data_IF_367448034318
#
_entry.id   IF_367448034318
#
_cell.length_a   1.000
_cell.length_b   1.000
_cell.length_c   1.000
_cell.angle_alpha   90.00
_cell.angle_beta   90.00
_cell.angle_gamma   90.00
#
_symmetry.space_group_name_H-M   'P 1'
#
loop_
_entity.id
_entity.type
_entity.pdbx_description
1 polymer ?
#
# COMPACT_ATOMS: atom_id res chain seq x y z
N UNK A 1 9.11 -25.02 -2.32
CA UNK A 1 9.66 -24.54 -0.45
C UNK A 1 7.96 -24.96 -0.23
N UNK A 2 7.98 -25.91 0.94
CA UNK A 2 6.71 -25.70 1.89
C UNK A 2 6.14 -24.55 2.46
N UNK A 3 6.75 -24.16 2.99
CA UNK A 3 6.92 -22.80 3.90
C UNK A 3 6.33 -21.27 2.98
N UNK A 4 6.43 -21.24 2.11
CA UNK A 4 6.22 -20.67 0.49
C UNK A 4 4.82 -20.59 0.29
N UNK A 5 4.33 -22.12 -0.24
CA UNK A 5 3.41 -22.65 -0.23
C UNK A 5 2.38 -22.08 1.18
N UNK A 6 2.19 -22.46 2.31
CA UNK A 6 1.64 -21.22 3.39
C UNK A 6 1.62 -20.39 3.45
N UNK A 7 2.66 -19.50 3.36
CA UNK A 7 2.29 -18.16 2.90
C UNK A 7 1.33 -17.44 1.81
N UNK A 8 2.03 -18.18 0.43
CA UNK A 8 0.94 -17.86 -0.47
C UNK A 8 -0.42 -17.84 -0.45
N UNK A 9 -0.54 -19.22 0.49
CA UNK A 9 -2.09 -19.50 0.98
C UNK A 9 -2.76 -18.81 1.86
N UNK A 10 -1.84 -18.04 2.91
CA UNK A 10 -2.20 -16.80 3.84
C UNK A 10 -2.34 -15.92 3.11
N UNK A 11 -1.66 -15.34 1.81
CA UNK A 11 -2.01 -14.11 1.35
C UNK A 11 -3.25 -14.16 0.27
N UNK A 12 -3.53 -15.54 0.20
CA UNK A 12 -5.20 -15.62 -0.58
C UNK A 12 -5.85 -15.16 0.08
N UNK A 13 -6.00 -15.75 1.51
CA UNK A 13 -6.86 -15.56 2.29
C UNK A 13 -6.72 -14.03 3.18
N UNK A 14 -5.98 -13.36 3.28
CA UNK A 14 -5.91 -11.96 3.57
C UNK A 14 -6.26 -10.89 2.17
N UNK A 15 -6.15 -11.65 1.27
CA UNK A 15 -6.56 -10.24 0.31
C UNK A 15 -8.70 -10.62 -0.15
N UNK A 16 -9.02 -11.88 0.34
CA UNK A 16 -10.38 -11.92 0.29
C UNK A 16 -10.66 -11.42 1.58
N UNK A 17 -10.24 -10.87 2.47
CA UNK A 17 -10.76 -10.24 3.69
C UNK A 17 -10.45 -8.75 3.55
N UNK A 18 -9.81 -8.74 2.60
CA UNK A 18 -9.06 -7.17 1.63
C UNK A 18 -10.69 -6.81 1.16
N UNK A 19 -10.49 -7.72 0.28
CA UNK A 19 -11.66 -7.07 -0.83
C UNK A 19 -12.96 -6.89 0.23
N UNK A 20 -13.46 -7.80 0.45
CA UNK A 20 -14.59 -7.86 1.82
C UNK A 20 -14.32 -6.62 2.67
N UNK A 21 -13.79 -6.36 2.98
CA UNK A 21 -14.10 -4.70 4.33
C UNK A 21 -13.85 -4.14 3.55
N UNK A 22 -13.34 -3.48 2.13
CA UNK A 22 -13.09 -2.63 1.37
C UNK A 22 -14.82 -2.62 1.03
N UNK A 23 -15.16 -3.52 0.46
CA UNK A 23 -16.43 -3.82 -0.09
C UNK A 23 -17.88 -2.95 0.92
N UNK A 24 -17.63 -3.63 2.10
CA UNK A 24 -18.30 -3.41 3.37
C UNK A 24 -18.11 -1.66 3.53
N UNK A 25 -16.97 -1.17 3.79
CA UNK A 25 -16.53 0.39 4.18
C UNK A 25 -17.00 1.03 2.88
N UNK A 26 -16.52 0.84 1.52
CA UNK A 26 -17.25 1.31 0.13
C UNK A 26 -18.76 1.43 0.51
N UNK A 27 -19.49 0.88 0.56
CA UNK A 27 -21.26 0.93 0.96
C UNK A 27 -21.37 2.04 1.95
N UNK A 28 -20.49 2.60 2.66
CA UNK A 28 -20.91 3.91 3.27
C UNK A 28 -20.23 5.04 2.72
N UNK A 29 -19.72 5.29 1.76
CA UNK A 29 -19.11 6.02 0.26
C UNK A 29 -20.03 6.29 -0.72
N UNK A 30 -21.02 5.39 -0.95
CA UNK A 30 -22.31 5.14 -2.28
C UNK A 30 -21.07 4.78 -3.52
N UNK A 31 -20.34 5.91 -3.40
CA UNK A 31 -19.18 6.53 -4.89
C UNK A 31 -18.09 5.75 -5.00
N UNK A 32 -17.95 4.70 -6.03
CA UNK A 32 -15.97 4.29 -6.25
C UNK A 32 -15.88 4.52 -8.07
N UNK A 33 -14.71 5.02 -7.77
CA UNK A 33 -14.27 5.58 -9.42
C UNK A 33 -13.86 3.97 -9.66
N UNK A 34 -13.32 3.95 -11.22
CA UNK A 34 -12.63 2.93 -11.52
C UNK A 34 -11.10 3.33 -11.57
N UNK A 35 -10.03 2.06 -11.41
CA UNK A 35 -8.64 2.37 -11.15
C UNK A 35 -8.32 2.59 -12.38
N UNK A 36 -7.69 4.19 -12.23
CA UNK A 36 -6.73 4.49 -13.31
C UNK A 36 -6.23 3.50 -14.30
N UNK A 37 -5.97 4.48 -15.37
CA UNK A 37 -4.93 3.59 -16.81
C UNK A 37 -4.15 3.15 -16.17
N UNK A 38 -2.60 3.87 -15.76
CA UNK A 38 -1.49 3.82 -15.05
C UNK A 38 -1.74 2.78 -14.48
N UNK A 39 -2.16 2.40 -13.32
CA UNK A 39 -2.37 1.03 -12.04
C UNK A 39 -3.10 -0.13 -13.15
N UNK A 40 -4.38 0.16 -13.91
CA UNK A 40 -4.62 -0.82 -14.53
C UNK A 40 -3.74 -1.76 -15.57
N UNK A 41 -3.12 -0.79 -16.23
CA UNK A 41 -1.45 -1.14 -17.45
C UNK A 41 -0.42 -1.85 -16.12
N UNK A 42 -0.09 -1.43 -14.59
CA UNK A 42 0.75 -2.49 -13.99
C UNK A 42 0.25 -3.65 -13.51
N UNK A 43 -1.25 -3.88 -13.11
CA UNK A 43 -1.77 -4.96 -12.92
C UNK A 43 -1.69 -6.08 -14.56
N UNK A 44 -2.31 -5.09 -15.04
CA UNK A 44 -2.27 -6.22 -16.49
C UNK A 44 -1.01 -6.77 -16.90
N UNK A 45 0.24 -5.66 -16.40
CA UNK A 45 1.64 -6.69 -16.80
C UNK A 45 1.85 -7.32 -15.73
N UNK A 46 1.56 -7.27 -14.49
CA UNK A 46 1.90 -8.11 -13.63
C UNK A 46 1.53 -9.66 -13.93
N UNK A 47 -0.27 -9.63 -14.03
CA UNK A 47 -0.83 -10.72 -14.31
C UNK A 47 -0.48 -11.92 -15.70
N UNK A 48 0.19 -11.08 -16.71
CA UNK A 48 0.51 -11.85 -17.85
C UNK A 48 1.82 -12.44 -17.92
N UNK A 49 2.18 -11.86 -16.63
CA UNK A 49 3.99 -12.52 -16.53
C UNK A 49 3.90 -13.96 -16.27
N UNK A 50 4.09 -15.15 -16.88
CA UNK A 50 4.36 -16.14 -16.58
C UNK A 50 5.50 -16.51 -15.10
N UNK A 51 6.01 -15.62 -15.23
CA UNK A 51 7.43 -15.91 -14.35
C UNK A 51 6.83 -15.62 -12.80
N UNK A 52 7.16 -16.09 -11.90
CA UNK A 52 6.58 -16.42 -10.46
C UNK A 52 7.56 -15.01 -9.89
N UNK A 53 8.67 -14.80 -10.24
CA UNK A 53 9.72 -13.70 -9.76
C UNK A 53 9.49 -12.13 -10.29
N UNK A 54 8.88 -12.16 -11.39
CA UNK A 54 8.43 -11.29 -12.32
C UNK A 54 7.00 -10.59 -11.81
N UNK A 55 6.15 -11.34 -10.97
CA UNK A 55 4.81 -11.71 -10.35
C UNK A 55 5.13 -10.97 -8.92
N UNK A 56 6.00 -11.59 -8.43
CA UNK A 56 6.62 -11.37 -6.98
C UNK A 56 7.15 -9.59 -7.12
N UNK A 57 8.04 -8.79 -8.02
CA UNK A 57 8.29 -7.68 -8.47
C UNK A 57 7.48 -6.85 -8.51
N UNK A 58 6.37 -7.62 -9.42
CA UNK A 58 5.42 -6.72 -9.57
C UNK A 58 4.05 -6.27 -8.89
N UNK A 59 4.27 -7.27 -8.13
CA UNK A 59 2.88 -7.51 -6.70
C UNK A 59 3.09 -7.30 -5.35
N UNK A 60 3.95 -7.74 -5.42
CA UNK A 60 4.65 -7.73 -3.65
C UNK A 60 5.51 -5.87 -3.38
N UNK A 61 6.32 -6.09 -4.38
CA UNK A 61 7.09 -5.08 -4.09
C UNK A 61 6.78 -4.01 -4.75
N UNK A 62 6.54 -3.25 -6.25
CA UNK A 62 5.47 -2.81 -6.87
C UNK A 62 4.21 -1.92 -6.68
N UNK A 63 3.14 -3.19 -6.47
CA UNK A 63 1.82 -2.55 -5.78
C UNK A 63 1.23 -2.57 -4.58
N UNK A 64 1.69 -3.52 -3.96
CA UNK A 64 1.97 -3.47 -2.87
C UNK A 64 2.64 -2.32 -2.02
N UNK A 65 3.70 -2.33 -2.10
CA UNK A 65 4.69 -1.03 -1.42
C UNK A 65 4.07 0.14 -1.83
N UNK A 66 3.55 0.27 -3.03
CA UNK A 66 3.03 1.70 -3.44
C UNK A 66 1.87 1.97 -2.81
N UNK A 67 1.05 0.68 -2.01
CA UNK A 67 -0.39 0.61 -1.69
C UNK A 67 -0.09 0.46 -0.28
N UNK A 68 0.65 0.20 0.41
CA UNK A 68 1.39 0.70 1.98
C UNK A 68 1.66 1.87 2.53
N UNK A 69 2.21 2.83 1.18
CA UNK A 69 2.75 4.05 0.82
C UNK A 69 0.73 5.23 1.50
N UNK A 70 0.05 4.60 0.10
CA UNK A 70 -1.22 5.36 0.11
C UNK A 70 -1.79 5.20 1.30
N UNK A 71 -2.18 3.71 1.52
CA UNK A 71 -2.71 3.52 2.65
C UNK A 71 -2.25 4.17 3.91
N UNK A 72 -1.12 4.32 4.23
CA UNK A 72 -0.69 4.86 5.35
C UNK A 72 -0.85 6.58 5.46
N UNK A 73 -0.78 7.41 3.88
CA UNK A 73 -1.30 8.49 4.14
C UNK A 73 -3.06 8.69 4.35
N UNK A 74 -3.96 7.76 3.89
CA UNK A 74 -5.01 7.56 3.97
C UNK A 74 -5.41 7.53 5.29
N UNK A 75 -4.75 6.64 6.16
CA UNK A 75 -4.63 6.39 7.37
C UNK A 75 -4.54 7.43 8.24
N UNK A 76 -3.59 8.36 7.97
CA UNK A 76 -3.41 9.65 8.48
C UNK A 76 -3.69 10.85 8.90
N UNK A 77 -4.18 10.86 7.29
CA UNK A 77 -5.36 11.64 7.23
C UNK A 77 -6.68 11.86 7.33
N UNK A 78 -6.98 10.24 7.47
CA UNK A 78 -8.88 10.45 7.35
C UNK A 78 -9.38 10.88 9.03
N UNK A 79 -10.21 11.74 8.75
CA UNK A 79 -11.02 11.74 10.11
C UNK A 79 -12.06 10.50 10.42
N UNK A 80 -12.26 10.37 9.28
CA UNK A 80 -13.48 8.55 10.04
C UNK A 80 -12.47 7.84 10.55
N UNK A 81 -12.81 7.27 12.06
CA UNK A 81 -12.27 6.33 13.01
C UNK A 81 -12.33 4.98 11.96
N UNK A 82 -13.13 4.15 11.30
CA UNK A 82 -13.33 3.21 10.60
C UNK A 82 -12.10 3.09 9.60
N UNK A 83 -12.01 4.13 8.81
CA UNK A 83 -11.44 4.28 7.64
C UNK A 83 -9.79 3.92 8.25
N UNK A 84 -9.54 4.68 9.56
CA UNK A 84 -8.31 4.74 9.56
C UNK A 84 -7.98 3.46 10.44
N UNK A 85 -8.83 2.24 11.12
CA UNK A 85 -8.26 1.54 11.13
C UNK A 85 -8.76 0.13 10.19
N UNK A 86 -9.43 0.20 9.21
CA UNK A 86 -9.03 -0.13 8.02
C UNK A 86 -8.46 -0.26 7.63
N UNK A 87 -7.48 1.11 7.28
CA UNK A 87 -6.38 0.80 6.41
C UNK A 87 -5.52 0.52 7.42
N UNK A 88 -5.31 0.67 8.98
CA UNK A 88 -4.26 -0.02 9.99
C UNK A 88 -3.87 -1.79 9.53
N UNK A 89 -5.27 -2.36 9.91
CA UNK A 89 -5.39 -3.48 9.70
C UNK A 89 -4.46 -4.31 7.90
N UNK A 90 -4.85 -3.56 6.99
CA UNK A 90 -4.86 -3.62 5.77
C UNK A 90 -3.36 -3.67 5.50
N UNK A 91 -2.60 -2.30 6.12
CA UNK A 91 -1.56 -2.34 6.16
C UNK A 91 -0.76 -3.61 7.20
N UNK A 92 -1.49 -4.01 7.81
CA UNK A 92 -0.44 -5.33 8.80
C UNK A 92 -0.28 -6.30 8.10
N UNK A 93 -1.18 -6.43 7.43
CA UNK A 93 -1.54 -7.65 6.30
C UNK A 93 -0.16 -7.53 4.96
N UNK A 94 -0.15 -6.35 4.35
CA UNK A 94 0.43 -6.30 3.31
C UNK A 94 1.84 -5.63 3.38
N UNK A 95 2.20 -5.60 4.59
CA UNK A 95 3.46 -5.19 4.60
C UNK A 95 3.92 -6.47 5.16
N UNK A 96 3.63 -8.01 5.71
CA UNK A 96 3.97 -9.26 5.31
C UNK A 96 4.35 -9.45 4.47
N UNK A 97 3.27 -9.09 3.52
CA UNK A 97 2.86 -9.78 2.02
C UNK A 97 4.42 -9.48 1.17
N UNK A 98 4.85 -7.90 1.16
CA UNK A 98 6.05 -7.07 1.10
C UNK A 98 6.87 -7.89 1.53
N UNK A 99 7.06 -8.23 2.81
CA UNK A 99 8.37 -8.74 3.26
C UNK A 99 8.73 -10.30 3.19
N UNK A 100 7.44 -10.92 2.61
CA UNK A 100 7.79 -11.90 1.98
C UNK A 100 8.24 -12.24 0.70
N UNK A 101 7.75 -11.27 -0.31
CA UNK A 101 8.48 -10.75 -1.46
C UNK A 101 10.21 -10.18 -1.44
N UNK A 102 10.19 -9.50 -0.83
CA UNK A 102 11.96 -9.13 -0.28
C UNK A 102 12.19 -10.47 -0.41
N UNK A 103 12.11 -11.09 0.70
CA UNK A 103 13.00 -12.04 0.98
C UNK A 103 13.25 -12.98 0.14
N UNK A 104 11.95 -13.63 -0.99
CA UNK A 104 12.04 -14.32 -1.71
C UNK A 104 12.89 -13.77 -3.00
N UNK A 105 12.77 -12.66 -3.36
CA UNK A 105 13.43 -12.49 -4.55
C UNK A 105 15.02 -11.75 -4.01
N UNK A 106 15.56 -11.71 -3.02
CA UNK A 106 16.77 -11.33 -2.39
C UNK A 106 17.29 -12.34 -2.22
N UNK A 107 16.69 -13.57 -2.23
CA UNK A 107 17.84 -15.10 -2.53
C UNK A 107 18.06 -15.57 -3.92
N UNK A 108 16.69 -15.10 -4.57
CA UNK A 108 16.56 -15.75 -5.84
C UNK A 108 17.38 -14.53 -7.05
N UNK A 109 17.45 -13.77 -6.65
CA UNK A 109 17.99 -12.76 -7.73
C UNK A 109 19.44 -12.67 -8.04
N UNK A 110 20.10 -13.04 -6.87
CA UNK A 110 22.07 -13.68 -7.10
C UNK A 110 21.96 -15.05 -8.18
N UNK A 111 21.00 -15.52 -8.22
CA UNK A 111 20.82 -16.72 -9.50
C UNK A 111 20.67 -16.26 -10.88
N UNK A 112 19.91 -15.20 -10.99
CA UNK A 112 20.36 -14.89 -12.48
C UNK A 112 20.94 -14.28 -13.29
N UNK A 113 21.23 -14.53 -14.29
CA UNK A 113 22.09 -14.01 -15.13
C UNK A 113 21.57 -12.64 -15.75
N UNK A 114 22.90 -12.00 -15.72
CA UNK A 114 22.59 -10.01 -16.00
C UNK A 114 21.68 -10.17 -16.90
N UNK A 115 21.27 -10.51 -17.91
CA UNK A 115 20.52 -10.22 -19.13
C UNK A 115 19.09 -10.21 -18.16
N UNK A 116 18.82 -11.57 -17.52
CA UNK A 116 17.46 -11.47 -16.79
C UNK A 116 17.41 -10.70 -15.78
N UNK A 117 18.50 -9.98 -15.18
CA UNK A 117 18.35 -8.92 -14.00
C UNK A 117 18.24 -7.14 -14.29
N UNK A 118 18.49 -7.12 -15.80
CA UNK A 118 18.56 -5.66 -16.87
C UNK A 118 17.20 -5.56 -17.05
N UNK A 119 16.60 -6.87 -17.56
CA UNK A 119 15.08 -7.02 -17.68
C UNK A 119 13.81 -6.77 -16.73
N UNK A 120 14.15 -7.26 -15.11
CA UNK A 120 13.71 -6.52 -14.35
C UNK A 120 13.98 -5.29 -14.08
N UNK A 121 14.95 -4.72 -13.90
CA UNK A 121 15.84 -2.89 -13.95
C UNK A 121 14.55 -2.41 -14.83
N UNK A 122 14.32 -3.05 -16.21
CA UNK A 122 13.62 -2.43 -17.46
C UNK A 122 11.97 -2.40 -17.03
N UNK A 123 11.85 -3.54 -16.51
CA UNK A 123 10.34 -3.85 -15.75
C UNK A 123 10.18 -2.64 -14.79
N UNK A 124 11.28 -2.22 -13.74
CA UNK A 124 11.00 -1.70 -12.88
C UNK A 124 11.02 0.28 -13.00
N UNK A 125 11.79 0.40 -13.64
CA UNK A 125 11.28 1.59 -14.61
C UNK A 125 10.38 2.19 -15.05
N UNK A 126 10.01 1.10 -15.90
CA UNK A 126 8.67 1.43 -16.58
C UNK A 126 7.32 1.78 -15.45
N UNK A 127 7.25 0.53 -14.59
CA UNK A 127 6.43 0.57 -13.63
C UNK A 127 6.47 2.20 -12.61
N UNK A 128 7.52 2.36 -12.10
CA UNK A 128 8.07 3.87 -11.54
C UNK A 128 7.45 4.70 -12.38
N UNK A 129 7.29 4.83 -13.68
CA UNK A 129 6.30 6.12 -14.08
C UNK A 129 5.05 5.65 -14.10
N UNK A 130 4.71 4.49 -14.65
CA UNK A 130 3.08 4.03 -14.00
C UNK A 130 2.71 4.33 -13.11
N UNK A 131 3.44 4.13 -11.69
CA UNK A 131 2.88 4.70 -10.41
C UNK A 131 2.94 5.83 -10.17
N UNK A 132 3.76 6.68 -11.12
CA UNK A 132 3.81 8.27 -11.04
C UNK A 132 2.47 8.91 -11.39
N UNK A 133 2.00 7.91 -12.32
CA UNK A 133 1.18 8.56 -13.40
C UNK A 133 0.02 8.46 -12.76
N UNK A 134 -0.58 7.23 -11.63
CA UNK A 134 -1.88 6.92 -10.73
C UNK A 134 -2.33 7.87 -10.48
N UNK A 135 -1.36 8.81 -9.78
CA UNK A 135 -1.91 9.53 -9.23
C UNK A 135 -2.80 10.57 -9.42
N UNK A 136 -2.24 11.09 -10.68
CA UNK A 136 -2.69 12.31 -11.40
C UNK A 136 -3.52 12.59 -12.13
N UNK A 137 -4.21 11.16 -12.76
CA UNK A 137 -4.95 10.63 -13.69
C UNK A 137 -6.01 10.47 -13.01
N UNK A 138 -6.58 11.55 -12.29
CA UNK A 138 -7.89 11.51 -11.65
C UNK A 138 -9.15 12.11 -12.51
N UNK A 139 -9.13 11.89 -14.10
CA UNK A 139 -9.70 12.52 -14.69
C UNK A 139 -11.26 12.07 -14.48
N UNK A 140 -12.00 10.99 -14.26
CA UNK A 140 -13.12 10.63 -13.91
C UNK A 140 -13.79 10.93 -12.90
N UNK A 141 -13.07 11.55 -11.84
CA UNK A 141 -13.07 12.08 -10.40
C UNK A 141 -13.91 13.86 -10.74
N UNK A 142 -13.01 14.38 -11.66
CA UNK A 142 -12.80 16.05 -12.19
C UNK A 142 -14.28 15.65 -13.54
N UNK A 143 -14.29 14.85 -13.88
CA UNK A 143 -15.78 14.93 -14.76
C UNK A 143 -16.45 14.41 -14.08
N UNK A 144 -17.07 13.81 -13.00
CA UNK A 144 -17.84 13.65 -12.31
C UNK A 144 -18.32 14.81 -11.77
N UNK A 145 -17.17 15.86 -11.33
CA UNK A 145 -17.98 16.87 -10.27
C UNK A 145 -17.81 18.19 -11.33
N UNK A 146 -18.14 17.75 -12.48
CA UNK A 146 -18.14 18.88 -13.94
C UNK A 146 -16.82 20.11 -14.02
N UNK A 147 -15.96 19.60 -13.80
CA UNK A 147 -14.80 20.32 -13.17
C UNK A 147 -14.04 20.30 -14.64
N UNK A 148 -13.35 21.14 -14.71
CA UNK A 148 -12.99 21.42 -16.40
C UNK A 148 -11.54 19.92 -16.01
N UNK A 149 -11.70 19.26 -16.73
CA UNK A 149 -11.06 17.79 -16.95
C UNK A 149 -9.25 18.26 -17.46
N UNK A 150 -8.73 19.52 -17.92
CA UNK A 150 -7.65 19.73 -18.61
C UNK A 150 -7.18 20.92 -17.72
N UNK A 151 -7.99 21.41 -17.02
CA UNK A 151 -7.20 22.21 -16.53
C UNK A 151 -6.55 21.68 -14.87
N UNK A 152 -7.61 21.20 -14.92
CA UNK A 152 -7.62 20.17 -13.17
C UNK A 152 -6.41 18.98 -13.29
N UNK A 153 -5.73 18.82 -14.39
CA UNK A 153 -4.93 17.51 -14.45
C UNK A 153 -3.47 18.45 -14.50
N UNK A 154 -3.34 20.24 -15.59
CA UNK A 154 -2.26 21.20 -15.32
C UNK A 154 -1.77 21.57 -13.59
N UNK A 155 -2.94 21.96 -13.15
CA UNK A 155 -3.03 22.01 -11.39
C UNK A 155 -2.58 21.54 -10.65
N UNK A 156 -2.56 19.84 -11.39
CA UNK A 156 -2.75 18.57 -10.59
C UNK A 156 -0.82 18.44 -10.62
N UNK A 157 -0.42 18.88 -11.62
CA UNK A 157 0.92 18.35 -12.08
C UNK A 157 1.95 19.55 -11.81
N UNK A 158 1.61 20.67 -11.24
CA UNK A 158 2.06 22.02 -11.24
C UNK A 158 1.96 22.06 -9.54
N UNK A 159 1.25 20.94 -8.71
CA UNK A 159 1.35 21.62 -7.74
C UNK A 159 2.51 20.82 -7.07
N UNK A 160 3.04 21.64 -5.56
CA UNK A 160 4.13 21.42 -5.00
C UNK A 160 3.32 19.66 -3.85
N UNK A 161 2.61 20.02 -3.15
CA UNK A 161 1.55 19.32 -2.55
C UNK A 161 1.79 17.64 -3.32
N UNK A 162 1.12 17.32 -4.62
CA UNK A 162 0.80 16.32 -5.99
C UNK A 162 3.05 15.94 -5.60
N UNK A 163 3.55 16.71 -5.70
CA UNK A 163 5.36 16.46 -5.95
C UNK A 163 5.51 15.73 -5.05
N UNK A 164 5.55 16.38 -3.86
CA UNK A 164 5.79 15.97 -2.43
C UNK A 164 5.03 14.40 -2.44
N UNK A 165 3.72 14.50 -2.80
CA UNK A 165 2.98 12.81 -1.94
C UNK A 165 3.45 12.15 -3.32
N UNK A 166 3.68 12.35 -4.50
CA UNK A 166 4.35 11.19 -5.58
C UNK A 166 5.65 10.93 -4.75
N UNK A 167 6.63 11.70 -4.33
CA UNK A 167 8.03 11.10 -3.93
C UNK A 167 7.62 10.17 -2.20
N UNK A 168 6.69 10.86 -1.63
CA UNK A 168 6.45 9.82 -0.34
C UNK A 168 6.16 8.27 -0.67
N UNK A 169 5.61 8.33 -1.65
CA UNK A 169 4.75 7.06 -2.56
C UNK A 169 6.30 5.82 -2.44
N UNK A 170 7.42 6.46 -3.01
CA UNK A 170 8.30 5.74 -3.46
C UNK A 170 9.00 5.49 -1.96
N UNK A 171 8.69 5.85 -0.53
CA UNK A 171 9.36 5.29 0.19
C UNK A 171 9.26 3.95 1.10
N UNK A 172 8.52 3.00 0.23
CA UNK A 172 8.28 1.44 0.19
C UNK A 172 8.78 1.25 -0.72
N UNK A 173 9.25 1.69 -1.87
CA UNK A 173 9.53 0.58 -2.85
C UNK A 173 11.05 0.98 -3.22
N UNK A 174 11.51 1.91 -3.07
CA UNK A 174 13.21 2.36 -3.32
C UNK A 174 13.81 1.50 -2.23
N UNK A 175 14.15 0.83 -0.96
CA UNK A 175 14.74 0.65 -0.12
C UNK A 175 14.51 -1.16 -0.56
N UNK A 176 13.63 -1.73 -0.96
CA UNK A 176 13.15 -2.98 -1.07
C UNK A 176 13.80 -3.40 -2.71
N UNK A 177 13.88 -2.27 -3.06
CA UNK A 177 14.69 -2.23 -4.58
C UNK A 177 15.89 -2.43 -4.63
N UNK A 178 16.73 -1.75 -3.85
CA UNK A 178 18.22 -2.00 -3.37
C UNK A 178 18.66 -3.31 -2.35
N UNK A 179 17.43 -3.19 -1.85
CA UNK A 179 17.98 -4.70 -1.01
C UNK A 179 17.77 -5.77 -1.66
N UNK A 180 16.83 -6.04 -2.74
CA UNK A 180 16.71 -7.61 -3.50
C UNK A 180 17.61 -7.63 -4.34
N UNK A 181 18.36 -6.37 -5.15
CA UNK A 181 19.45 -6.41 -5.78
C UNK A 181 19.80 -5.72 -6.73
N UNK A 182 18.40 -5.12 -7.14
CA UNK A 182 18.13 -4.73 -8.56
C UNK A 182 18.46 -3.21 -8.57
N UNK A 183 19.78 -2.69 -8.19
CA UNK A 183 20.36 -1.34 -8.19
C UNK A 183 21.49 -1.16 -9.29
N UNK A 184 21.04 -1.20 -10.35
CA UNK A 184 21.93 -0.89 -11.88
C UNK A 184 22.09 0.56 -12.03
N UNK A 185 22.32 0.81 -13.34
CA UNK A 185 22.28 2.55 -13.56
C UNK A 185 20.84 3.32 -13.87
N UNK A 186 20.12 2.28 -14.29
CA UNK A 186 18.99 2.65 -15.26
C UNK A 186 17.93 2.97 -13.99
N UNK A 187 18.06 2.67 -13.19
CA UNK A 187 16.74 2.70 -11.94
C UNK A 187 17.25 3.56 -10.83
N UNK A 188 18.50 3.68 -11.09
CA UNK A 188 19.32 4.65 -10.03
C UNK A 188 19.06 5.92 -10.67
N UNK A 189 18.94 6.23 -11.94
CA UNK A 189 18.64 7.48 -12.63
C UNK A 189 17.36 8.02 -12.76
N UNK A 190 16.82 6.92 -13.13
CA UNK A 190 15.15 7.12 -12.95
C UNK A 190 14.66 7.33 -11.39
N UNK A 191 15.13 6.96 -10.29
CA UNK A 191 15.01 7.72 -9.02
C UNK A 191 15.70 9.08 -8.42
N UNK A 192 16.78 9.32 -9.12
CA UNK A 192 17.08 10.79 -9.31
C UNK A 192 16.15 11.48 -9.93
N UNK A 193 15.93 11.66 -10.79
CA UNK A 193 15.01 11.38 -11.68
C UNK A 193 13.48 11.86 -11.13
N UNK A 194 12.79 11.26 -10.79
CA UNK A 194 11.99 11.35 -9.62
C UNK A 194 12.27 12.01 -8.48
N UNK A 195 13.56 12.19 -7.70
CA UNK A 195 13.89 13.03 -7.00
C UNK A 195 13.43 12.25 -5.60
N UNK A 196 13.58 10.88 -5.60
CA UNK A 196 13.20 9.73 -4.60
C UNK A 196 14.40 8.59 -4.26
N UNK A 197 15.66 9.17 -4.61
CA UNK A 197 16.72 8.55 -4.38
C UNK A 197 17.14 8.24 -2.76
N UNK A 198 16.96 9.21 -2.29
CA UNK A 198 17.31 9.65 -0.54
C UNK A 198 16.25 8.58 0.17
N UNK A 199 15.29 8.12 -0.24
CA UNK A 199 14.77 6.34 0.32
C UNK A 199 15.76 5.33 0.28
N UNK A 200 16.45 5.54 -0.17
CA UNK A 200 17.33 4.15 -0.74
C UNK A 200 18.21 4.07 0.57
N UNK A 201 18.27 4.61 1.76
CA UNK A 201 18.75 4.49 3.06
C UNK A 201 17.73 4.46 4.20
N UNK A 202 16.67 4.33 3.82
CA UNK A 202 15.34 3.87 4.66
C UNK A 202 15.79 2.50 4.92
N UNK A 203 15.47 1.67 6.18
CA UNK A 203 15.26 0.49 6.72
C UNK A 203 14.15 -0.39 6.54
N UNK A 204 13.67 -1.09 5.69
CA UNK A 204 12.50 -1.94 5.33
C UNK A 204 11.85 -2.71 6.32
N UNK A 205 12.83 -2.77 7.19
CA UNK A 205 12.45 -3.74 8.72
C UNK A 205 12.32 -2.87 9.85
N UNK A 206 12.58 -1.69 9.77
CA UNK A 206 12.16 -0.56 10.67
C UNK A 206 10.38 0.06 10.13
N UNK A 207 10.39 -0.46 8.78
CA UNK A 207 9.50 0.33 8.32
C UNK A 207 8.12 -0.81 8.67
N UNK A 208 8.23 -2.26 8.24
CA UNK A 208 8.01 -2.81 8.79
C UNK A 208 7.37 -3.22 10.09
N UNK A 209 7.91 -2.67 11.60
CA UNK A 209 8.00 -3.24 12.65
C UNK A 209 6.47 -1.55 12.82
N UNK A 210 7.10 0.00 12.56
CA UNK A 210 6.57 0.73 12.57
C UNK A 210 4.66 0.71 12.26
N UNK A 211 4.80 -0.29 10.96
CA UNK A 211 2.93 -0.81 10.70
C UNK A 211 2.80 -1.44 11.76
N UNK A 212 3.14 -2.41 12.33
CA UNK A 212 2.64 -3.87 13.44
C UNK A 212 1.75 -3.04 14.46
N UNK A 213 3.59 -1.75 14.86
CA UNK A 213 2.75 -0.78 16.11
C UNK A 213 1.79 -0.52 16.28
N UNK A 214 1.20 0.17 15.09
CA UNK A 214 0.19 1.40 14.43
C UNK A 214 -0.92 0.17 14.30
N UNK A 215 -0.84 -0.75 14.18
CA UNK A 215 -2.11 -1.59 14.09
C UNK A 215 -2.27 -1.94 15.62
N UNK A 216 -1.13 -2.92 16.37
CA UNK A 216 -1.39 -2.46 18.00
C UNK A 216 -2.02 -1.64 18.64
N UNK A 217 -1.92 -0.06 18.48
CA UNK A 217 -2.41 0.65 18.93
C UNK A 217 -3.89 0.79 18.91
N UNK A 218 -4.53 0.87 17.45
CA UNK A 218 -5.97 0.54 17.26
C UNK A 218 -6.70 -0.77 18.47
N UNK A 219 -5.62 -1.80 18.12
CA UNK A 219 -6.36 -2.94 19.15
C UNK A 219 -6.17 -2.39 20.26
N UNK A 220 -5.43 -1.93 21.10
CA UNK A 220 -4.95 -1.36 22.48
C UNK A 220 -6.40 -0.32 22.52
N UNK A 221 -6.43 0.71 21.84
CA UNK A 221 -7.59 1.84 22.10
C UNK A 221 -9.10 0.64 22.01
N UNK A 222 -9.41 -0.38 21.33
CA UNK A 222 -10.35 -0.91 20.85
C UNK A 222 -10.95 -1.32 22.25
N UNK A 223 -9.51 -2.55 22.80
CA UNK A 223 -10.11 -3.03 24.46
C UNK A 223 -9.97 -2.25 25.12
N UNK A 224 -9.57 -0.82 25.60
CA UNK A 224 -10.01 0.44 26.26
C UNK A 224 -11.60 0.44 26.22
N UNK A 225 -11.75 0.96 25.00
CA UNK A 225 -13.32 1.11 24.58
C UNK A 225 -14.16 0.40 25.32
N UNK A 226 -13.59 -1.00 24.25
CA UNK A 226 -14.94 -2.30 25.26
C UNK A 226 -14.97 -2.39 26.74
N UNK A 227 -13.79 -2.22 27.18
CA UNK A 227 -13.62 -2.04 28.50
C UNK A 227 -14.32 -0.69 29.62
N UNK A 228 -14.73 0.38 28.81
CA UNK A 228 -15.20 1.76 29.24
C UNK A 228 -16.68 1.15 29.05
N UNK A 229 -17.02 0.56 27.90
CA UNK A 229 -19.13 0.63 27.74
C UNK A 229 -18.52 -0.51 28.94
N UNK A 230 -18.20 -1.63 29.01
CA UNK A 230 -18.53 -2.67 29.92
C UNK A 230 -19.24 -1.98 31.25
N UNK A 231 -17.72 -1.19 31.69
CA UNK A 231 -17.80 -0.66 33.32
C UNK A 231 -19.14 0.50 33.71
N UNK A 232 -19.67 0.82 32.26
CA UNK A 232 -20.40 1.66 31.95
C UNK A 232 -21.97 1.39 32.37
N UNK A 233 -21.80 0.24 31.44
CA UNK A 233 -23.31 -0.87 31.05
C UNK A 233 -23.23 -1.27 32.84
N UNK A 234 -22.73 -1.79 34.07
CA UNK A 234 -22.56 -2.43 34.83
C UNK A 234 -22.86 -1.42 36.06
N UNK A 235 -22.69 -0.01 35.64
CA UNK A 235 -23.05 1.05 36.84
C UNK A 235 -24.40 1.56 36.83
N UNK A 236 -25.43 0.82 36.15
CA UNK A 236 -26.64 1.58 35.72
C UNK A 236 -27.61 0.46 36.36
N UNK A 237 -27.74 -0.96 36.81
CA UNK A 237 -28.44 -1.67 37.51
C UNK A 237 -28.84 -1.48 39.03
N UNK A 238 -28.08 -0.98 39.40
CA UNK A 238 -27.78 -0.84 40.74
C UNK A 238 -28.54 0.10 41.37
N UNK A 239 -29.42 1.10 41.25
CA UNK A 239 -29.92 2.29 41.37
C UNK A 239 -31.41 2.68 41.42
N UNK A 240 -32.09 1.27 40.97
CA UNK A 240 -33.51 1.38 41.20
C UNK A 240 -34.16 0.21 42.19
N UNK A 241 -33.36 0.64 43.61
CA UNK A 241 -34.32 0.01 44.64
C UNK A 241 -34.80 1.20 45.71
N UNK A 242 -36.33 0.96 44.95
CA UNK A 242 -37.46 1.70 46.14
C UNK A 242 -37.49 1.09 47.17
N UNK A 243 -37.13 1.75 48.50
CA UNK A 243 -37.60 1.53 49.30
C UNK A 243 -39.25 2.16 49.35
N UNK A 244 -40.19 1.46 49.52
CA UNK A 244 -41.64 1.67 50.59
C UNK A 244 -41.86 0.37 50.99
#
# INVERSE_FOLDING_TARGET
DLDAKFYAATQVMDEARHVEAYRMLLKKFEIAYPMTHPLQELVDQALRDSRWDMTYLAMQVVIEGLALAAFGAIRDMAQNPLARMVNAYVMEDEARHVAFGRISLKDYYPQLTQAERDEREEFLVEACWLMRGRMTDAREVYRALDLPEQECVEYSENSEIVKLYRQMLFQRIVPIVKDIGIWGKDIQKTYEEMGVLQYADLDPEELQRDDEAKAKEFDARRAYVEAVAKASGEGNVSAVGHAE
#
